data_IF_577576630621
#
_entry.id   IF_577576630621
#
_cell.length_a   1.000
_cell.length_b   1.000
_cell.length_c   1.000
_cell.angle_alpha   90.00
_cell.angle_beta   90.00
_cell.angle_gamma   90.00
#
_symmetry.space_group_name_H-M   'P 1'
#
loop_
_entity.id
_entity.type
_entity.pdbx_description
1 polymer ?
#
# COMPACT_ATOMS: atom_id res chain seq x y z
N UNK A 1 -8.17 6.35 -16.02
CA UNK A 1 -7.08 7.41 -17.39
C UNK A 1 -5.98 7.44 -16.29
N UNK A 2 -5.08 6.98 -15.80
CA UNK A 2 -3.73 7.72 -15.53
C UNK A 2 -2.24 8.20 -16.42
N UNK A 3 -1.23 8.16 -15.89
CA UNK A 3 -0.23 8.53 -15.97
C UNK A 3 1.18 7.82 -15.43
N UNK A 4 2.08 7.55 -16.10
CA UNK A 4 3.26 7.61 -15.77
C UNK A 4 4.51 7.76 -16.97
N UNK A 5 5.84 7.96 -16.96
CA UNK A 5 6.66 8.31 -17.78
C UNK A 5 6.91 7.55 -18.61
N UNK A 6 6.88 6.28 -18.48
CA UNK A 6 7.17 5.25 -19.31
C UNK A 6 6.04 4.68 -20.26
N UNK A 7 4.69 4.80 -19.65
CA UNK A 7 3.86 4.70 -20.94
C UNK A 7 2.99 5.75 -21.20
N UNK A 8 3.48 7.00 -21.00
CA UNK A 8 2.90 8.28 -20.65
C UNK A 8 1.79 8.70 -20.51
N UNK A 9 0.32 8.78 -20.97
CA UNK A 9 -1.04 8.74 -20.64
C UNK A 9 -1.37 7.57 -21.12
N UNK A 10 -1.89 6.21 -20.09
CA UNK A 10 -2.92 5.23 -20.34
C UNK A 10 -4.04 4.92 -19.82
N UNK A 11 -4.97 4.15 -20.69
CA UNK A 11 -6.07 3.74 -20.55
C UNK A 11 -6.22 2.69 -19.80
N UNK A 12 -7.17 2.38 -18.67
CA UNK A 12 -7.50 1.20 -18.52
C UNK A 12 -9.01 0.71 -18.20
N UNK A 13 -9.72 -0.52 -18.57
CA UNK A 13 -10.76 -0.48 -18.88
C UNK A 13 -10.81 -2.15 -18.14
N UNK A 14 -11.70 -2.19 -16.81
CA UNK A 14 -11.28 -2.94 -16.34
C UNK A 14 -13.51 -3.97 -16.21
N UNK A 15 -13.61 -4.77 -15.80
CA UNK A 15 -14.84 -5.52 -15.91
C UNK A 15 -15.11 -6.54 -14.80
N UNK A 16 -15.95 -6.44 -14.00
CA UNK A 16 -16.14 -6.91 -12.93
C UNK A 16 -17.31 -7.52 -12.97
N UNK A 17 -17.62 -9.36 -12.60
CA UNK A 17 -19.31 -9.92 -12.54
C UNK A 17 -20.05 -9.36 -11.24
N UNK A 18 -21.30 -8.52 -11.54
CA UNK A 18 -21.72 -8.55 -9.99
C UNK A 18 -22.86 -8.98 -10.09
N UNK A 19 -23.51 -10.19 -9.83
CA UNK A 19 -24.75 -10.92 -9.89
C UNK A 19 -25.98 -10.58 -8.41
N UNK A 20 -25.22 -10.21 -7.64
CA UNK A 20 -26.26 -10.04 -6.77
C UNK A 20 -24.72 -9.77 -5.29
N UNK A 21 -25.45 -8.91 -4.32
CA UNK A 21 -24.26 -8.75 -3.14
C UNK A 21 -24.04 -10.35 -2.38
N UNK A 22 -24.32 -11.11 -2.67
CA UNK A 22 -24.06 -12.59 -2.52
C UNK A 22 -23.65 -13.37 -3.20
N UNK A 23 -22.66 -12.84 -3.89
CA UNK A 23 -21.99 -13.84 -5.56
C UNK A 23 -21.70 -15.22 -4.56
N UNK A 24 -21.10 -16.14 -5.29
CA UNK A 24 -20.54 -17.32 -4.37
C UNK A 24 -19.22 -17.24 -5.66
N UNK A 25 -19.06 -16.30 -6.59
CA UNK A 25 -18.14 -16.26 -7.91
C UNK A 25 -18.37 -15.40 -8.55
N UNK A 26 -16.68 -14.21 -8.23
CA UNK A 26 -16.60 -13.15 -8.87
C UNK A 26 -15.23 -13.30 -9.69
N UNK A 27 -15.61 -13.18 -10.84
CA UNK A 27 -14.12 -12.70 -11.83
C UNK A 27 -14.30 -11.15 -12.26
N UNK A 28 -13.13 -10.79 -11.94
CA UNK A 28 -12.21 -9.59 -12.58
C UNK A 28 -11.16 -9.29 -13.04
N UNK A 29 -11.72 -8.62 -14.25
CA UNK A 29 -10.75 -8.22 -15.52
C UNK A 29 -10.19 -7.05 -15.79
N UNK A 30 -9.18 -6.43 -16.13
CA UNK A 30 -8.88 -5.45 -16.91
C UNK A 30 -7.65 -5.23 -18.45
N UNK A 31 -8.01 -4.60 -18.61
CA UNK A 31 -6.86 -4.40 -19.95
C UNK A 31 -6.37 -2.74 -20.06
N UNK A 32 -5.59 -2.62 -20.11
CA UNK A 32 -4.58 -1.00 -20.22
C UNK A 32 -3.88 -1.14 -21.41
N UNK A 33 -3.26 0.33 -21.99
CA UNK A 33 -2.90 0.62 -22.73
C UNK A 33 -2.44 1.98 -22.51
N UNK A 34 -0.89 1.80 -22.92
CA UNK A 34 -0.10 2.99 -22.61
C UNK A 34 -0.01 3.55 -24.27
N UNK A 35 -0.38 5.13 -23.92
CA UNK A 35 -0.34 6.05 -25.33
C UNK A 35 1.26 5.94 -25.83
N UNK A 36 2.15 6.82 -25.26
CA UNK A 36 3.57 6.15 -25.62
C UNK A 36 4.48 5.83 -25.84
N UNK A 37 4.76 4.23 -25.40
CA UNK A 37 5.20 2.85 -25.31
C UNK A 37 4.32 1.92 -26.41
N UNK A 38 3.20 2.54 -26.45
CA UNK A 38 2.06 1.29 -27.10
C UNK A 38 2.11 -0.07 -26.70
N UNK A 39 2.41 -0.30 -25.33
CA UNK A 39 2.76 -1.49 -24.37
C UNK A 39 0.97 -1.55 -23.93
N UNK A 40 0.51 -3.12 -23.93
CA UNK A 40 -0.77 -3.76 -23.31
C UNK A 40 -0.36 -4.22 -22.11
N UNK A 41 -1.20 -3.90 -20.89
CA UNK A 41 -1.04 -4.73 -19.56
C UNK A 41 -2.40 -4.96 -19.30
N UNK A 42 -2.49 -6.07 -18.60
CA UNK A 42 -3.42 -6.81 -18.19
C UNK A 42 -3.50 -7.55 -17.12
N UNK A 43 -4.99 -8.04 -16.53
CA UNK A 43 -4.93 -8.65 -14.79
C UNK A 43 -6.59 -9.49 -15.27
N UNK A 44 -5.97 -10.51 -14.86
CA UNK A 44 -7.51 -11.40 -14.66
C UNK A 44 -7.82 -12.02 -12.98
N UNK A 45 -9.05 -12.15 -12.78
CA UNK A 45 -8.88 -12.69 -11.63
C UNK A 45 -10.26 -13.40 -11.28
N UNK A 46 -10.47 -14.70 -10.51
CA UNK A 46 -11.39 -15.40 -9.97
C UNK A 46 -11.45 -15.92 -8.78
N UNK A 47 -11.91 -15.48 -7.64
CA UNK A 47 -12.62 -15.92 -6.33
C UNK A 47 -13.55 -16.83 -6.79
N UNK A 48 -14.01 -17.50 -5.74
CA UNK A 48 -15.15 -18.30 -5.41
C UNK A 48 -15.51 -19.69 -4.15
N UNK A 49 -16.42 -18.57 -3.70
CA UNK A 49 -17.03 -19.26 -2.16
C UNK A 49 -17.43 -20.59 -1.86
N UNK A 50 -16.13 -21.39 -1.48
CA UNK A 50 -16.62 -22.79 -1.81
C UNK A 50 -17.56 -23.06 -0.10
N UNK A 51 -17.20 -22.28 1.14
CA UNK A 51 -17.98 -22.72 2.37
C UNK A 51 -18.91 -21.47 2.88
N UNK A 52 -19.68 -21.51 3.54
CA UNK A 52 -20.27 -20.30 4.45
C UNK A 52 -19.82 -20.84 6.08
N UNK A 53 -19.68 -21.72 6.43
CA UNK A 53 -19.62 -21.93 7.79
C UNK A 53 -18.78 -23.72 7.98
N UNK A 54 -17.00 -23.31 8.11
CA UNK A 54 -16.43 -21.55 8.12
C UNK A 54 -16.71 -21.29 6.79
N UNK A 55 -16.09 -19.88 6.61
CA UNK A 55 -16.22 -18.91 5.45
C UNK A 55 -14.93 -19.35 5.03
N UNK A 56 -15.01 -19.93 3.56
CA UNK A 56 -13.46 -20.49 3.08
C UNK A 56 -13.64 -19.70 1.15
N UNK A 57 -12.85 -19.18 0.60
CA UNK A 57 -12.66 -18.54 -0.67
C UNK A 57 -11.26 -19.31 -0.95
N UNK A 58 -11.17 -19.15 -2.15
CA UNK A 58 -10.45 -19.69 -3.22
C UNK A 58 -10.47 -18.87 -4.15
N UNK A 59 -9.22 -18.28 -4.37
CA UNK A 59 -8.88 -17.23 -5.29
C UNK A 59 -7.85 -17.57 -6.45
N UNK A 60 -7.99 -17.10 -7.61
CA UNK A 60 -6.68 -17.51 -8.88
C UNK A 60 -6.37 -16.40 -9.53
N UNK A 61 -5.25 -15.50 -9.65
CA UNK A 61 -4.97 -14.15 -10.56
C UNK A 61 -3.70 -14.07 -11.33
N UNK A 62 -4.22 -13.67 -12.34
CA UNK A 62 -2.72 -13.63 -13.23
C UNK A 62 -2.75 -12.05 -13.82
N UNK A 63 -1.54 -11.53 -13.82
CA UNK A 63 -1.69 -9.72 -14.12
C UNK A 63 -0.02 -9.83 -14.91
N UNK A 64 -0.23 -9.12 -15.89
CA UNK A 64 0.80 -8.54 -16.35
C UNK A 64 1.11 -7.16 -16.73
N UNK A 65 1.40 -6.43 -15.71
CA UNK A 65 1.98 -4.55 -15.48
C UNK A 65 2.26 -4.44 -14.93
N UNK A 66 2.51 -3.22 -14.65
CA UNK A 66 3.70 -2.12 -14.82
C UNK A 66 3.52 -1.78 -12.94
N UNK A 67 4.51 -2.45 -12.03
CA UNK A 67 4.12 -2.26 -10.60
C UNK A 67 4.81 -1.29 -9.92
N UNK A 68 4.25 -0.11 -9.52
CA UNK A 68 5.26 1.00 -9.00
C UNK A 68 5.25 0.09 -6.58
N UNK A 69 6.44 -0.26 -6.44
CA UNK A 69 7.08 -0.84 -5.33
C UNK A 69 6.87 0.94 -4.82
N UNK A 70 7.05 0.58 -2.84
CA UNK A 70 7.04 1.65 -2.20
C UNK A 70 5.68 2.35 -2.02
N UNK A 71 4.49 1.93 -2.35
CA UNK A 71 3.62 2.36 -2.28
C UNK A 71 2.97 2.42 -0.64
N UNK A 72 2.43 1.48 -0.54
CA UNK A 72 1.81 0.31 0.52
C UNK A 72 2.72 -0.78 1.07
N UNK A 73 2.69 -0.98 2.45
CA UNK A 73 3.75 -1.79 3.15
C UNK A 73 2.74 -3.18 3.58
N UNK A 74 1.32 -3.00 3.47
CA UNK A 74 0.80 -4.05 3.94
C UNK A 74 -0.81 -4.10 3.12
N UNK A 75 -1.45 -4.41 2.22
CA UNK A 75 -2.64 -4.40 2.43
C UNK A 75 -3.67 -5.87 2.57
N UNK A 76 -4.87 -5.42 2.77
CA UNK A 76 -5.84 -6.70 3.47
C UNK A 76 -6.48 -7.71 2.27
N UNK A 77 -6.19 -7.29 1.31
CA UNK A 77 -6.68 -7.62 0.17
C UNK A 77 -6.15 -8.20 -1.22
N UNK A 78 -5.49 -9.29 -0.63
CA UNK A 78 -3.79 -9.17 -2.77
C UNK A 78 -4.49 -9.48 -4.15
N UNK A 79 -5.72 -10.20 -3.88
CA UNK A 79 -6.35 -10.83 -5.24
C UNK A 79 -7.42 -9.40 -5.54
N UNK A 80 -7.58 -8.46 -5.12
CA UNK A 80 -8.45 -7.17 -6.13
C UNK A 80 -7.29 -5.84 -6.25
N UNK A 81 -7.67 -6.28 -8.08
CA UNK A 81 -6.95 -4.76 -8.93
C UNK A 81 -7.68 -3.85 -8.49
N UNK A 82 -6.63 -2.72 -7.52
CA UNK A 82 -6.90 -1.47 -7.56
C UNK A 82 -6.77 -0.41 -8.45
N UNK A 83 -8.30 0.01 -8.90
CA UNK A 83 -8.30 0.61 -10.81
C UNK A 83 -8.03 1.71 -10.46
N UNK A 84 -7.35 2.29 -9.05
CA UNK A 84 -7.14 3.83 -9.21
C UNK A 84 -5.48 3.63 -8.74
N UNK A 85 -4.88 2.88 -8.61
CA UNK A 85 -3.12 2.58 -8.18
C UNK A 85 -2.70 3.89 -9.03
N UNK A 86 -2.78 4.47 -10.26
CA UNK A 86 -2.63 5.31 -10.88
C UNK A 86 -3.21 6.36 -11.69
N UNK A 87 -2.34 7.27 -10.71
CA UNK A 87 -2.97 8.94 -10.63
C UNK A 87 -2.85 9.26 -11.61
N UNK A 88 -3.52 10.62 -12.23
CA UNK A 88 -3.15 11.22 -13.41
C UNK A 88 -2.28 11.93 -13.30
N UNK A 89 -2.09 12.55 -12.29
CA UNK A 89 -1.17 13.57 -11.14
C UNK A 89 -0.12 13.00 -10.55
N UNK A 90 0.97 13.24 -10.20
CA UNK A 90 1.67 13.04 -9.66
C UNK A 90 2.93 13.58 -9.29
N UNK A 91 3.22 14.32 -8.21
CA UNK A 91 4.55 15.02 -7.99
C UNK A 91 5.96 14.08 -8.40
N UNK A 92 6.88 14.54 -8.79
CA UNK A 92 8.24 14.05 -8.87
C UNK A 92 8.66 12.68 -9.77
N UNK A 93 9.61 12.11 -9.57
CA UNK A 93 9.64 11.12 -10.71
C UNK A 93 8.93 9.89 -10.78
N UNK A 94 8.80 10.13 -11.80
CA UNK A 94 7.49 8.33 -12.25
C UNK A 94 7.71 7.15 -12.61
N UNK A 95 9.08 7.09 -13.06
CA UNK A 95 9.51 5.66 -14.28
C UNK A 95 10.10 4.99 -13.14
N UNK A 96 10.32 4.78 -12.11
CA UNK A 96 10.93 3.86 -11.16
C UNK A 96 9.47 2.54 -10.96
N UNK A 97 9.43 1.91 -11.60
CA UNK A 97 8.61 0.92 -12.60
C UNK A 97 9.57 -0.52 -12.56
N UNK A 98 8.39 -1.35 -12.26
CA UNK A 98 9.06 -2.32 -12.60
C UNK A 98 8.05 -3.40 -13.32
N UNK A 99 8.31 -4.18 -14.28
CA UNK A 99 7.34 -5.15 -15.35
C UNK A 99 7.50 -6.42 -14.54
N UNK A 100 6.27 -7.01 -14.03
CA UNK A 100 6.19 -7.88 -13.54
C UNK A 100 4.73 -9.07 -14.23
N UNK A 101 5.27 -9.86 -14.29
CA UNK A 101 4.50 -10.90 -14.72
C UNK A 101 3.93 -11.50 -13.35
N UNK A 102 2.47 -12.08 -12.62
CA UNK A 102 2.51 -11.88 -11.29
C UNK A 102 1.38 -13.43 -11.68
N UNK A 103 1.68 -14.13 -10.94
CA UNK A 103 0.33 -15.40 -10.80
C UNK A 103 0.56 -15.63 -9.01
N UNK A 104 -0.85 -15.65 -8.98
CA UNK A 104 -1.17 -16.33 -7.44
C UNK A 104 -2.39 -16.96 -7.41
N UNK A 105 -2.82 -17.87 -6.27
CA UNK A 105 -3.04 -18.95 -5.89
C UNK A 105 -3.63 -18.59 -4.33
N UNK A 106 -5.02 -18.48 -4.28
CA UNK A 106 -5.17 -17.87 -2.47
C UNK A 106 -5.78 -18.46 -2.01
N UNK A 107 -6.24 -18.82 -0.56
CA UNK A 107 -6.98 -19.15 0.08
C UNK A 107 -7.01 -19.13 1.04
N UNK A 108 -8.53 -18.06 1.22
CA UNK A 108 -8.76 -17.57 3.02
C UNK A 108 -9.90 -17.84 3.50
N UNK A 109 -9.56 -18.66 4.96
CA UNK A 109 -10.30 -19.11 5.55
C UNK A 109 -10.68 -18.46 7.18
N UNK A 110 -11.99 -17.51 6.92
CA UNK A 110 -12.25 -17.22 8.48
C UNK A 110 -12.98 -18.11 9.37
N UNK A 111 -11.70 -18.61 10.38
CA UNK A 111 -12.17 -19.12 11.58
C UNK A 111 -13.28 -19.50 12.31
N UNK A 112 -13.52 -17.83 12.28
CA UNK A 112 -14.69 -17.16 13.09
C UNK A 112 -14.82 -15.80 12.15
N UNK A 113 -15.66 -14.99 12.52
CA UNK A 113 -15.96 -13.38 12.10
C UNK A 113 -15.10 -12.56 12.02
N UNK A 114 -14.28 -12.92 13.81
CA UNK A 114 -12.81 -12.26 14.07
C UNK A 114 -11.42 -12.51 13.35
N UNK A 115 -11.43 -13.30 13.18
CA UNK A 115 -9.98 -14.06 12.99
C UNK A 115 -10.26 -14.90 11.63
N UNK A 116 -9.55 -14.19 10.44
CA UNK A 116 -9.20 -14.93 9.50
C UNK A 116 -7.55 -15.09 9.00
N UNK A 117 -7.53 -16.79 8.80
CA UNK A 117 -6.20 -16.91 7.76
C UNK A 117 -5.94 -16.58 6.30
N UNK A 118 -5.40 -16.38 5.61
CA UNK A 118 -5.20 -16.33 4.24
C UNK A 118 -3.75 -17.62 4.17
N UNK A 119 -3.44 -17.87 2.91
CA UNK A 119 -2.31 -18.47 2.64
C UNK A 119 -2.78 -18.19 1.16
N UNK A 120 -1.40 -17.40 0.57
CA UNK A 120 -1.04 -17.30 -1.18
C UNK A 120 0.36 -18.00 -1.33
N UNK A 121 0.18 -18.69 -2.54
CA UNK A 121 1.22 -18.82 -3.42
C UNK A 121 1.18 -17.91 -4.82
N UNK A 122 2.55 -17.54 -4.83
CA UNK A 122 2.71 -16.68 -5.70
C UNK A 122 4.28 -17.07 -6.64
N UNK A 123 4.21 -16.54 -7.94
CA UNK A 123 5.00 -17.13 -9.17
C UNK A 123 5.28 -15.79 -9.63
N UNK A 124 6.42 -14.94 -9.26
CA UNK A 124 6.39 -13.36 -10.14
C UNK A 124 7.54 -13.56 -11.12
N UNK A 125 7.38 -13.61 -12.24
CA UNK A 125 8.44 -12.85 -13.33
C UNK A 125 8.67 -11.46 -12.97
N UNK A 126 9.86 -10.98 -12.44
CA UNK A 126 10.30 -9.53 -12.33
C UNK A 126 11.21 -8.75 -13.23
N UNK A 127 11.07 -8.07 -13.61
CA UNK A 127 11.86 -6.99 -14.59
C UNK A 127 12.06 -5.33 -14.81
N UNK A 128 12.86 -5.12 -14.61
CA UNK A 128 13.19 -3.59 -14.95
C UNK A 128 11.97 -3.00 -16.17
N UNK A 129 11.15 -2.11 -15.90
CA UNK A 129 11.11 -1.34 -16.90
C UNK A 129 11.18 -0.58 -18.02
N UNK A 130 12.37 -0.11 -17.31
CA UNK A 130 13.08 1.56 -18.06
C UNK A 130 14.50 0.93 -17.56
N UNK A 131 15.74 -0.30 -17.74
CA UNK A 131 17.08 -0.26 -17.02
C UNK A 131 17.83 0.73 -17.28
N UNK A 132 17.83 1.86 -18.01
CA UNK A 132 18.51 2.85 -18.89
C UNK A 132 18.20 3.73 -17.55
N UNK A 133 16.90 4.03 -16.49
CA UNK A 133 16.93 5.03 -15.48
C UNK A 133 16.93 4.11 -14.05
N UNK A 134 16.10 2.89 -14.47
CA UNK A 134 15.74 2.68 -13.28
C UNK A 134 16.38 1.08 -13.28
N UNK A 135 17.17 0.56 -12.94
CA UNK A 135 17.71 -1.10 -12.87
C UNK A 135 17.02 -1.30 -11.37
N UNK A 136 16.70 -2.59 -11.50
CA UNK A 136 16.93 -3.51 -10.34
C UNK A 136 17.52 -4.55 -10.07
N UNK A 137 18.85 -4.16 -10.96
CA UNK A 137 20.10 -5.55 -10.71
C UNK A 137 20.39 -5.70 -9.01
N UNK A 138 20.83 -6.90 -9.45
CA UNK A 138 21.13 -7.52 -8.39
C UNK A 138 22.65 -8.52 -8.26
N UNK A 139 23.52 -8.61 -7.48
CA UNK A 139 25.07 -9.61 -7.75
C UNK A 139 24.65 -10.96 -7.36
N UNK A 140 24.95 -11.58 -8.58
CA UNK A 140 25.18 -13.30 -7.98
C UNK A 140 26.38 -13.41 -8.29
N UNK A 141 27.24 -13.60 -7.47
CA UNK A 141 28.85 -14.04 -7.79
C UNK A 141 29.56 -12.50 -8.20
N UNK A 142 29.99 -13.12 -9.43
CA UNK A 142 30.67 -11.55 -10.59
C UNK A 142 29.38 -11.09 -11.42
N UNK A 143 28.43 -11.90 -11.59
CA UNK A 143 27.25 -11.56 -12.85
C UNK A 143 26.45 -10.42 -11.76
N UNK A 144 25.62 -9.50 -12.88
CA UNK A 144 24.51 -8.92 -12.24
C UNK A 144 23.30 -9.32 -13.22
N UNK A 145 22.21 -9.84 -12.61
CA UNK A 145 20.95 -10.05 -13.08
C UNK A 145 20.47 -9.03 -12.52
N UNK A 146 19.33 -8.51 -14.24
CA UNK A 146 18.66 -7.37 -14.20
C UNK A 146 16.89 -8.28 -14.03
N UNK A 147 16.86 -9.24 -13.85
CA UNK A 147 15.43 -9.83 -13.74
C UNK A 147 15.60 -11.67 -12.89
N UNK A 148 14.32 -11.49 -12.51
CA UNK A 148 14.70 -13.01 -11.55
C UNK A 148 13.03 -13.45 -11.63
N UNK A 149 13.41 -14.89 -11.05
CA UNK A 149 11.72 -15.19 -10.72
C UNK A 149 11.81 -15.20 -9.34
N UNK A 150 10.53 -14.78 -8.76
CA UNK A 150 10.35 -14.89 -7.61
C UNK A 150 9.04 -15.92 -6.83
N UNK A 151 9.43 -17.11 -6.41
CA UNK A 151 8.42 -18.16 -6.22
C UNK A 151 8.42 -18.66 -5.00
N UNK A 152 6.76 -18.35 -4.16
CA UNK A 152 6.75 -19.02 -2.56
C UNK A 152 5.41 -18.75 -2.18
N UNK A 153 5.66 -18.70 -0.91
CA UNK A 153 4.53 -18.45 -0.24
C UNK A 153 3.94 -17.61 0.97
N UNK A 154 2.87 -16.98 1.09
CA UNK A 154 2.30 -15.62 2.24
C UNK A 154 1.22 -16.39 2.88
N UNK A 155 1.85 -16.45 4.37
CA UNK A 155 0.89 -16.44 5.44
C UNK A 155 0.55 -15.47 6.19
N UNK A 156 -0.79 -15.22 5.94
CA UNK A 156 -1.60 -14.30 6.69
C UNK A 156 -2.14 -14.26 7.67
N UNK A 157 -2.35 -13.49 8.85
CA UNK A 157 -3.43 -13.59 10.10
C UNK A 157 -3.75 -12.26 10.06
N UNK A 158 -5.19 -11.88 10.13
CA UNK A 158 -5.99 -10.94 10.13
C UNK A 158 -6.89 -11.25 11.48
N UNK A 159 -6.43 -10.43 12.52
CA UNK A 159 -7.37 -10.18 13.79
C UNK A 159 -8.18 -8.96 13.95
N UNK A 160 -9.34 -8.83 14.45
CA UNK A 160 -10.48 -7.78 14.54
C UNK A 160 -11.65 -8.04 15.39
N UNK A 161 -11.31 -7.75 17.08
CA UNK A 161 -12.06 -8.39 17.79
C UNK A 161 -13.48 -7.57 17.44
N UNK A 162 -14.87 -8.21 18.03
CA UNK A 162 -15.88 -7.76 18.00
C UNK A 162 -16.32 -7.41 16.45
N UNK A 163 -15.99 -7.35 15.01
CA UNK A 163 -16.14 -7.16 13.78
C UNK A 163 -17.46 -7.47 13.20
N UNK A 164 -17.99 -6.34 12.35
CA UNK A 164 -19.19 -6.48 12.13
C UNK A 164 -19.16 -7.03 10.56
N UNK A 165 -19.55 -7.59 10.23
CA UNK A 165 -19.56 -8.44 8.83
C UNK A 165 -20.55 -8.20 8.91
N UNK A 166 -21.22 -8.11 7.06
CA UNK A 166 -22.39 -7.69 6.26
C UNK A 166 -22.24 -8.67 4.87
N UNK A 167 -23.58 -9.30 4.33
CA UNK A 167 -23.22 -9.94 3.36
C UNK A 167 -22.45 -11.46 3.43
N UNK A 168 -22.82 -12.35 2.70
CA UNK A 168 -22.52 -13.89 2.62
C UNK A 168 -21.91 -14.05 1.24
N UNK A 169 -21.50 -13.06 0.40
CA UNK A 169 -20.41 -13.51 -0.75
C UNK A 169 -19.45 -13.53 -0.60
N UNK A 170 -18.57 -13.64 -1.85
CA UNK A 170 -17.29 -13.44 -2.05
C UNK A 170 -16.39 -12.62 -1.58
N UNK A 171 -17.26 -11.05 -1.12
CA UNK A 171 -16.83 -9.98 -0.76
C UNK A 171 -17.75 -9.78 0.36
N UNK A 172 -17.62 -9.81 1.53
CA UNK A 172 -17.88 -9.61 2.56
C UNK A 172 -17.57 -7.77 3.01
N UNK A 173 -18.88 -6.80 3.19
CA UNK A 173 -18.32 -5.70 3.79
C UNK A 173 -18.24 -5.96 5.67
N UNK A 174 -16.96 -5.22 5.72
CA UNK A 174 -17.22 -4.75 6.96
C UNK A 174 -16.99 -3.46 7.66
N UNK A 175 -18.24 -3.33 8.78
CA UNK A 175 -19.07 -1.91 9.03
C UNK A 175 -17.62 -1.47 9.67
N UNK A 176 -17.76 -0.34 10.19
CA UNK A 176 -17.01 0.65 11.08
C UNK A 176 -16.44 0.43 11.84
N UNK A 177 -15.24 -0.02 12.67
CA UNK A 177 -14.52 -0.88 13.81
C UNK A 177 -14.12 0.24 14.19
N UNK A 178 -14.31 0.24 15.64
CA UNK A 178 -13.63 0.88 16.92
C UNK A 178 -13.05 0.00 17.79
N UNK A 179 -12.13 -1.66 16.93
CA UNK A 179 -11.49 -2.14 18.01
C UNK A 179 -10.18 -2.58 17.32
N UNK A 180 -9.13 -2.42 17.33
CA UNK A 180 -7.78 -3.13 16.94
C UNK A 180 -7.99 -3.91 15.93
N UNK A 181 -7.63 -3.78 14.86
CA UNK A 181 -7.39 -4.73 14.00
C UNK A 181 -5.75 -4.93 13.64
N UNK A 182 -5.22 -6.88 14.02
CA UNK A 182 -3.79 -6.51 13.89
C UNK A 182 -3.72 -7.59 12.78
N UNK A 183 -2.55 -7.56 11.80
CA UNK A 183 -2.34 -7.75 10.71
C UNK A 183 -1.16 -8.31 10.97
N UNK A 184 -0.66 -10.29 10.85
CA UNK A 184 0.67 -10.45 10.70
C UNK A 184 0.40 -10.95 9.69
N UNK A 185 1.96 -10.70 8.68
CA UNK A 185 2.30 -11.37 7.49
C UNK A 185 3.67 -11.83 7.33
N UNK A 186 3.69 -13.42 7.00
CA UNK A 186 4.93 -14.22 6.92
C UNK A 186 4.91 -14.46 5.78
N UNK A 187 6.27 -14.11 5.05
CA UNK A 187 6.30 -14.33 2.89
C UNK A 187 7.41 -15.52 3.30
N UNK A 188 7.28 -16.55 2.77
CA UNK A 188 8.72 -17.75 2.16
C UNK A 188 8.95 -17.31 1.08
N UNK A 189 9.75 -16.80 0.18
CA UNK A 189 10.81 -17.18 -1.07
C UNK A 189 11.50 -18.91 -0.79
N UNK A 190 11.54 -19.51 -2.29
CA UNK A 190 11.89 -20.51 -1.82
C UNK A 190 12.57 -21.20 -3.17
N UNK A 191 13.86 -20.89 -2.96
CA UNK A 191 14.85 -20.79 -4.06
C UNK A 191 14.39 -22.67 -4.90
N UNK A 192 14.76 -22.62 -6.23
CA UNK A 192 14.12 -23.95 -7.08
C UNK A 192 12.98 -24.24 -7.08
N UNK A 193 12.25 -23.41 -6.73
CA UNK A 193 10.23 -23.68 -6.86
C UNK A 193 10.19 -22.95 -7.65
N UNK A 194 9.68 -23.86 -9.02
CA UNK A 194 8.98 -23.26 -9.84
C UNK A 194 10.25 -22.20 -10.37
N UNK A 195 11.16 -22.62 -10.56
CA UNK A 195 12.46 -21.77 -11.10
C UNK A 195 12.02 -20.58 -10.06
N UNK A 196 12.23 -20.40 -9.27
CA UNK A 196 12.63 -19.01 -7.91
C UNK A 196 14.39 -19.07 -7.91
N UNK A 197 14.55 -17.99 -8.23
CA UNK A 197 15.87 -17.74 -7.86
C UNK A 197 16.14 -17.44 -6.47
N UNK A 198 15.42 -17.04 -5.66
CA UNK A 198 15.40 -16.39 -4.70
C UNK A 198 15.00 -17.70 -3.13
N UNK A 199 15.68 -17.16 -1.57
CA UNK A 199 15.51 -17.80 -1.00
C UNK A 199 15.65 -17.08 0.14
N UNK A 200 14.59 -16.89 0.92
CA UNK A 200 14.37 -15.27 1.76
C UNK A 200 12.80 -15.81 2.72
N UNK A 201 13.26 -15.00 3.32
CA UNK A 201 11.72 -14.68 5.09
C UNK A 201 11.82 -13.84 5.28
N UNK A 202 10.35 -12.94 5.35
CA UNK A 202 10.01 -11.75 5.77
C UNK A 202 8.84 -12.12 7.07
N UNK A 203 8.79 -11.04 7.89
CA UNK A 203 7.76 -11.50 9.04
C UNK A 203 7.08 -9.40 8.91
N UNK A 204 6.15 -9.52 8.84
CA UNK A 204 5.48 -8.08 8.85
C UNK A 204 4.23 -8.00 10.02
N UNK A 205 4.28 -6.63 10.93
CA UNK A 205 2.92 -6.64 11.64
C UNK A 205 2.37 -5.43 11.40
N UNK A 206 1.28 -5.11 11.44
CA UNK A 206 0.35 -4.19 11.39
C UNK A 206 -0.86 -3.62 12.64
N UNK A 207 -0.64 -3.39 13.20
CA UNK A 207 -1.64 -2.78 14.78
C UNK A 207 -2.39 -1.05 14.06
N UNK A 208 -3.56 -1.14 14.07
CA UNK A 208 -4.27 -0.22 13.87
C UNK A 208 -5.06 -0.41 15.02
N UNK A 209 -5.64 1.30 15.57
CA UNK A 209 -5.91 0.91 17.04
C UNK A 209 -6.74 1.99 17.27
N UNK A 210 -8.35 2.86 16.48
CA UNK A 210 -8.98 3.72 16.97
C UNK A 210 -9.22 3.98 18.71
N UNK A 211 -8.67 4.64 18.89
CA UNK A 211 -8.83 4.79 20.70
C UNK A 211 -10.13 6.18 20.79
N UNK A 212 -10.95 5.89 21.33
CA UNK A 212 -11.84 6.93 21.36
C UNK A 212 -11.66 7.58 23.11
N UNK A 213 -11.22 8.99 22.52
CA UNK A 213 -10.65 9.79 23.85
C UNK A 213 -12.14 10.71 24.54
N UNK A 214 -13.42 9.96 24.18
CA UNK A 214 -14.68 10.89 25.09
C UNK A 214 -14.99 11.65 24.60
N UNK A 215 -14.41 13.32 24.96
CA UNK A 215 -14.86 14.63 23.83
C UNK A 215 -13.81 15.39 23.44
N UNK A 216 -12.79 14.74 23.65
CA UNK A 216 -11.99 14.88 22.33
C UNK A 216 -11.65 14.26 21.04
N UNK A 217 -12.60 13.39 21.24
CA UNK A 217 -11.82 12.48 19.94
C UNK A 217 -12.08 11.35 19.80
N UNK A 218 -11.05 10.82 18.11
CA UNK A 218 -10.97 9.51 17.85
C UNK A 218 -9.27 10.02 17.93
N UNK A 219 -8.71 9.30 18.48
CA UNK A 219 -6.93 9.39 17.77
C UNK A 219 -7.04 7.18 16.91
N UNK A 220 -6.99 7.88 15.42
CA UNK A 220 -6.48 6.44 14.77
C UNK A 220 -5.18 6.30 15.03
N UNK A 221 -4.65 5.15 15.63
CA UNK A 221 -2.86 4.86 15.76
C UNK A 221 -2.74 3.81 14.84
N UNK A 222 -1.93 3.38 13.86
CA UNK A 222 -1.09 2.63 13.25
C UNK A 222 -0.21 2.47 13.22
N UNK A 223 0.56 1.48 13.82
CA UNK A 223 1.87 0.87 14.16
C UNK A 223 2.27 -0.44 13.04
N UNK A 224 3.35 -0.25 11.95
CA UNK A 224 3.63 -0.97 11.22
C UNK A 224 5.22 -1.70 11.32
N UNK A 225 5.50 -2.76 11.77
CA UNK A 225 7.10 -3.38 11.48
C UNK A 225 7.30 -4.31 10.72
N UNK A 226 8.41 -4.48 9.71
CA UNK A 226 8.38 -5.50 9.42
C UNK A 226 10.33 -5.66 9.23
N UNK A 227 10.89 -7.00 9.20
CA UNK A 227 12.24 -7.81 9.08
C UNK A 227 12.21 -8.61 7.70
N UNK A 228 12.75 -8.34 7.03
CA UNK A 228 13.72 -9.54 6.09
C UNK A 228 14.56 -9.89 6.50
N UNK A 229 15.18 -11.18 6.81
CA UNK A 229 16.03 -12.17 7.47
C UNK A 229 17.07 -12.36 6.50
N UNK A 230 16.87 -12.46 5.04
CA UNK A 230 17.76 -13.01 4.18
C UNK A 230 18.29 -12.04 2.93
N UNK A 231 19.29 -11.76 2.29
CA UNK A 231 19.54 -11.18 1.42
C UNK A 231 18.07 -11.37 0.16
N UNK A 232 17.90 -9.91 -0.28
CA UNK A 232 16.68 -10.09 -1.49
C UNK A 232 17.10 -8.52 -2.23
N UNK A 233 16.95 -8.72 -3.70
CA UNK A 233 17.37 -7.94 -4.43
C UNK A 233 15.90 -6.55 -4.13
N UNK A 234 16.53 -5.57 -4.84
CA UNK A 234 15.31 -4.23 -4.40
C UNK A 234 14.18 -4.12 -4.51
N UNK A 235 13.59 -5.20 -5.47
CA UNK A 235 11.93 -4.65 -4.92
C UNK A 235 10.87 -5.86 -3.67
N UNK A 236 11.96 -6.64 -3.19
CA UNK A 236 11.72 -7.45 -2.53
C UNK A 236 12.45 -6.59 -1.17
N UNK A 237 12.74 -5.90 -1.10
CA UNK A 237 13.09 -5.19 0.26
C UNK A 237 11.88 -3.73 0.44
N UNK A 238 11.69 -3.32 2.03
CA UNK A 238 10.88 -2.69 2.24
C UNK A 238 11.10 -1.31 1.85
N UNK A 239 10.55 -0.73 0.71
CA UNK A 239 10.93 0.89 0.48
C UNK A 239 9.53 1.38 1.71
N UNK A 240 10.06 2.58 2.07
CA UNK A 240 9.15 3.17 2.98
C UNK A 240 7.87 3.72 2.50
N UNK A 241 6.56 3.44 3.07
CA UNK A 241 5.46 3.71 2.13
C UNK A 241 5.50 5.60 2.04
N UNK A 242 5.53 5.74 0.52
CA UNK A 242 5.56 6.96 0.08
C UNK A 242 4.37 7.28 -0.88
N UNK A 243 3.75 8.53 -0.95
CA UNK A 243 2.72 9.16 -1.48
C UNK A 243 3.17 10.11 -2.58
N UNK A 244 3.01 10.17 -3.34
CA UNK A 244 3.44 10.97 -4.98
C UNK A 244 2.27 11.58 -5.34
N UNK A 245 0.95 10.95 -4.86
CA UNK A 245 -0.11 11.82 -5.90
C UNK A 245 -0.59 12.58 -4.76
N UNK A 246 -1.63 13.75 -5.04
CA UNK A 246 -2.58 15.20 -4.37
C UNK A 246 -3.31 14.24 -3.63
N UNK A 247 -3.82 13.23 -3.53
CA UNK A 247 -4.82 12.60 -2.70
C UNK A 247 -4.27 12.21 -1.55
N UNK A 248 -4.95 12.06 -0.39
CA UNK A 248 -4.04 11.56 1.09
C UNK A 248 -4.75 10.02 1.06
N UNK A 249 -3.47 9.23 0.88
CA UNK A 249 -3.40 7.75 1.09
C UNK A 249 -3.22 7.68 2.30
N UNK A 250 -3.95 6.57 3.20
CA UNK A 250 -3.69 5.87 4.62
C UNK A 250 -2.33 5.04 4.65
N UNK A 251 -1.90 5.06 5.89
CA UNK A 251 -0.44 4.61 6.46
C UNK A 251 0.77 5.18 5.16
N UNK A 252 0.77 6.26 4.42
CA UNK A 252 2.15 6.75 3.78
C UNK A 252 2.72 8.06 3.97
N UNK A 253 3.43 8.44 3.94
CA UNK A 253 3.93 9.18 3.97
C UNK A 253 3.99 10.49 2.59
N UNK A 254 3.39 11.29 2.92
CA UNK A 254 2.88 12.47 1.90
C UNK A 254 3.71 12.91 1.30
N UNK A 255 4.85 13.60 1.96
CA UNK A 255 5.97 14.10 1.21
C UNK A 255 7.68 13.24 0.81
N UNK A 256 7.07 12.10 1.23
CA UNK A 256 8.46 11.12 0.59
C UNK A 256 7.89 10.88 -0.93
N UNK A 257 9.23 10.32 -2.17
CA UNK A 257 9.34 10.44 -3.47
C UNK A 257 9.56 8.80 -2.97
N UNK A 258 8.85 7.63 -3.74
CA UNK A 258 9.32 6.78 -4.17
C UNK A 258 10.64 6.21 -3.99
N UNK A 259 11.16 5.27 -3.54
CA UNK A 259 12.30 4.75 -2.78
C UNK A 259 13.60 5.84 -2.15
N UNK A 260 12.79 6.98 -1.77
CA UNK A 260 13.12 7.56 -0.70
C UNK A 260 14.47 7.24 0.32
N UNK A 261 13.39 6.36 0.83
CA UNK A 261 14.32 5.44 2.02
C UNK A 261 13.85 3.90 1.38
N UNK A 262 14.81 2.88 1.49
CA UNK A 262 14.88 1.52 1.48
C UNK A 262 15.52 0.60 2.58
N UNK A 263 14.44 -0.17 3.12
CA UNK A 263 15.09 -0.85 4.40
C UNK A 263 14.85 -2.32 4.76
N UNK A 264 15.93 -3.23 5.21
CA UNK A 264 14.73 -4.68 5.61
C UNK A 264 14.43 -4.55 6.60
N UNK A 265 14.49 -3.72 7.64
CA UNK A 265 14.23 -3.80 8.70
C UNK A 265 13.38 -2.70 8.53
N UNK A 266 12.32 -2.46 9.15
CA UNK A 266 11.25 -0.88 9.68
C UNK A 266 10.65 -1.23 10.74
N UNK A 267 10.26 0.56 10.75
CA UNK A 267 9.20 0.67 12.00
C UNK A 267 8.43 1.80 11.41
N UNK A 268 7.46 1.66 11.38
CA UNK A 268 6.34 3.00 11.09
C UNK A 268 5.71 3.17 11.91
N UNK A 269 5.04 4.47 12.42
CA UNK A 269 4.08 4.87 12.86
C UNK A 269 3.01 6.09 12.46
N UNK A 270 1.67 6.10 12.39
CA UNK A 270 1.07 7.11 12.02
C UNK A 270 -0.48 7.26 12.92
N UNK A 271 0.02 8.36 12.75
CA UNK A 271 -1.00 9.05 14.44
C UNK A 271 -2.07 10.26 13.48
N UNK A 272 -3.46 9.85 13.64
CA UNK A 272 -4.26 10.83 12.99
C UNK A 272 -5.76 11.08 14.29
N UNK A 273 -5.56 12.24 14.97
CA UNK A 273 -6.23 12.63 15.79
C UNK A 273 -7.59 13.35 15.12
N UNK A 274 -8.65 12.95 15.35
CA UNK A 274 -9.76 13.42 14.58
C UNK A 274 -10.52 14.17 15.76
N UNK A 275 -10.60 15.49 16.19
CA UNK A 275 -11.06 16.17 17.21
C UNK A 275 -12.27 16.55 17.25
N UNK A 276 -13.44 16.19 16.03
CA UNK A 276 -14.41 16.34 15.72
C UNK A 276 -14.86 17.61 15.73
N UNK A 277 -16.07 18.07 16.63
CA UNK A 277 -16.70 19.46 17.13
C UNK A 277 -16.23 20.20 18.36
N UNK A 278 -14.69 19.21 18.37
CA UNK A 278 -14.51 19.78 20.10
C UNK A 278 -13.66 21.23 19.61
N UNK A 279 -12.92 21.30 18.60
CA UNK A 279 -12.50 22.50 18.65
C UNK A 279 -13.20 23.75 17.65
N UNK A 280 -13.33 23.22 16.76
CA UNK A 280 -14.52 24.57 15.76
C UNK A 280 -15.51 24.55 16.42
N UNK A 281 -16.40 24.10 16.98
CA UNK A 281 -17.41 24.55 17.59
C UNK A 281 -17.45 25.42 18.75
N UNK A 282 -16.15 25.33 19.38
CA UNK A 282 -16.18 26.99 20.12
C UNK A 282 -15.69 27.99 19.53
N UNK A 283 -15.51 28.35 18.56
CA UNK A 283 -14.54 29.33 17.38
C UNK A 283 -16.70 30.18 17.39
N UNK A 284 -16.38 30.94 17.73
CA UNK A 284 -17.19 31.85 16.87
C UNK A 284 -17.56 32.25 15.47
N UNK A 285 -18.63 32.02 14.50
CA UNK A 285 -18.99 32.45 13.08
C UNK A 285 -18.08 30.81 12.49
N UNK A 286 -16.82 30.34 12.78
CA UNK A 286 -16.68 28.90 12.49
C UNK A 286 -17.41 27.40 12.23
N UNK A 287 -18.41 27.58 13.83
CA UNK A 287 -18.90 26.29 14.18
C UNK A 287 -20.18 26.96 13.10
N UNK A 288 -20.72 27.75 12.57
CA UNK A 288 -21.75 27.60 11.39
C UNK A 288 -21.26 26.73 9.96
N UNK A 289 -19.92 26.49 9.95
CA UNK A 289 -18.96 26.23 8.52
C UNK A 289 -19.06 24.50 9.25
N UNK A 290 -19.32 23.71 10.09
CA UNK A 290 -19.12 22.47 10.96
C UNK A 290 -17.96 22.03 11.04
N UNK A 291 -17.13 22.48 10.40
CA UNK A 291 -15.35 22.40 10.34
C UNK A 291 -15.29 21.25 10.91
N UNK A 292 -14.53 20.02 11.16
CA UNK A 292 -13.52 19.40 11.79
C UNK A 292 -12.48 19.38 12.20
N UNK A 293 -11.54 19.78 13.04
CA UNK A 293 -10.29 19.65 13.27
C UNK A 293 -9.48 18.57 13.05
N UNK A 294 -8.46 18.15 12.55
CA UNK A 294 -7.53 17.14 12.92
C UNK A 294 -6.39 17.34 12.93
N UNK A 295 -5.30 16.51 13.41
CA UNK A 295 -4.02 16.48 13.58
C UNK A 295 -3.42 15.03 13.34
N UNK A 296 -2.24 15.08 12.32
CA UNK A 296 -1.43 13.89 12.37
C UNK A 296 0.03 14.20 12.21
N UNK A 297 0.76 12.90 12.75
CA UNK A 297 1.97 12.77 13.18
C UNK A 297 2.11 11.35 12.84
N UNK A 298 3.53 11.65 11.61
CA UNK A 298 3.89 10.14 11.26
C UNK A 298 5.29 10.03 11.79
N UNK A 299 6.01 8.96 11.32
CA UNK A 299 7.71 8.15 11.83
C UNK A 299 8.08 7.20 11.09
N UNK A 300 8.81 7.48 10.45
CA UNK A 300 9.70 6.01 10.00
C UNK A 300 10.75 5.89 9.81
N UNK A 301 11.12 5.08 10.88
CA UNK A 301 12.50 4.12 11.07
C UNK A 301 12.93 3.19 10.62
N UNK A 302 13.89 2.31 10.38
CA UNK A 302 14.81 1.54 9.82
C UNK A 302 15.97 1.12 9.17
N UNK A 303 16.34 0.24 9.06
CA UNK A 303 18.21 -0.08 8.55
C UNK A 303 18.05 -0.81 7.56
N UNK A 304 18.72 -0.72 6.54
CA UNK A 304 19.15 -1.67 5.25
C UNK A 304 20.98 -2.31 6.03
N UNK A 305 20.94 -3.51 6.01
CA UNK A 305 21.66 -4.25 6.14
C UNK A 305 23.19 -3.67 5.19
N UNK A 306 24.48 -4.25 5.38
CA UNK A 306 25.65 -3.73 4.38
C UNK A 306 25.26 -5.16 3.53
N UNK A 307 24.84 -6.09 3.84
CA UNK A 307 24.48 -7.81 2.94
C UNK A 307 23.65 -7.13 1.75
N UNK A 308 22.61 -6.63 2.33
CA UNK A 308 21.94 -5.96 1.34
C UNK A 308 22.40 -5.22 0.56
N UNK A 309 23.51 -3.96 1.22
CA UNK A 309 23.53 -3.05 0.49
C UNK A 309 24.60 -3.55 -1.05
N UNK A 310 25.18 -4.34 -0.82
CA UNK A 310 26.14 -4.81 -1.14
C UNK A 310 26.06 -5.64 -2.43
N UNK A 311 24.78 -6.85 -2.62
CA UNK A 311 23.62 -6.80 -3.17
C UNK A 311 23.54 -5.93 -4.41
N UNK A 312 22.72 -4.79 -4.25
CA UNK A 312 22.01 -4.11 -4.80
C UNK A 312 23.22 -3.76 -6.38
N UNK A 313 22.59 -3.53 -7.30
CA UNK A 313 23.06 -3.09 -8.70
C UNK A 313 22.18 -2.08 -9.42
N UNK A 314 22.22 -0.41 -8.93
CA UNK A 314 21.19 -0.09 -9.39
C UNK A 314 21.40 1.30 -9.36
N UNK A 315 20.98 2.26 -10.39
CA UNK A 315 21.26 4.07 -10.30
C UNK A 315 21.00 4.20 -9.18
N UNK A 316 20.12 3.96 -8.35
CA UNK A 316 19.38 4.72 -7.23
C UNK A 316 20.75 4.54 -5.82
N UNK A 317 20.82 5.89 -5.38
CA UNK A 317 21.15 6.53 -4.23
C UNK A 317 20.37 5.84 -3.18
N UNK A 318 20.98 4.62 -2.79
CA UNK A 318 20.13 3.73 -1.69
C UNK A 318 20.25 4.44 -0.05
N UNK A 319 19.36 5.07 0.53
CA UNK A 319 19.71 4.97 2.03
C UNK A 319 18.53 4.62 2.69
N UNK A 320 18.67 4.78 4.14
CA UNK A 320 17.57 4.56 5.02
C UNK A 320 17.91 5.74 6.28
N UNK A 321 16.72 5.28 7.17
CA UNK A 321 16.33 6.56 8.47
C UNK A 321 16.72 6.05 9.33
N UNK A 322 18.05 5.38 9.45
CA UNK A 322 18.96 4.64 10.49
C UNK A 322 19.18 5.38 11.72
N UNK A 323 19.84 6.38 11.30
CA UNK A 323 20.25 7.43 11.95
C UNK A 323 19.86 8.43 12.58
N UNK A 324 18.76 9.26 11.56
CA UNK A 324 17.89 9.98 12.14
C UNK A 324 16.44 9.26 11.66
N UNK A 325 15.31 9.53 12.64
CA UNK A 325 14.01 9.35 11.96
C UNK A 325 13.60 10.29 11.10
N UNK A 326 12.85 9.48 10.16
CA UNK A 326 11.98 10.73 9.15
C UNK A 326 10.89 10.76 9.86
N UNK A 327 10.31 12.39 9.80
CA UNK A 327 8.77 12.49 10.36
C UNK A 327 8.17 13.22 9.45
N UNK A 328 6.95 12.86 9.44
CA UNK A 328 5.61 14.17 9.31
C UNK A 328 4.54 14.65 10.63
N UNK A 329 4.58 15.75 10.33
CA UNK A 329 3.35 16.25 10.73
C UNK A 329 2.82 17.06 10.42
N UNK A 330 1.31 17.54 11.20
CA UNK A 330 0.33 18.08 10.09
C UNK A 330 -0.74 18.35 11.09
N UNK A 331 -1.66 19.45 10.26
CA UNK A 331 -2.95 19.62 11.03
C UNK A 331 -3.82 19.60 9.11
N UNK A 332 -5.34 19.30 9.60
CA UNK A 332 -6.54 19.67 8.64
C UNK A 332 -7.49 19.56 9.24
N UNK A 333 -8.84 19.93 8.26
CA UNK A 333 -9.69 20.37 8.04
C UNK A 333 -10.89 19.42 7.50
N UNK A 334 -11.63 19.00 7.93
CA UNK A 334 -12.77 17.93 7.47
C UNK A 334 -13.83 18.15 7.07
N UNK A 335 -14.76 17.81 6.86
CA UNK A 335 -16.22 18.19 6.37
C UNK A 335 -16.65 18.94 5.79
N UNK A 336 -15.74 19.72 4.64
CA UNK A 336 -15.30 20.79 3.87
C UNK A 336 -16.35 20.59 2.62
N UNK A 337 -17.33 21.57 1.98
CA UNK A 337 -17.76 21.64 1.35
C UNK A 337 -19.25 22.64 1.43
N UNK A 338 -20.49 22.06 -0.10
CA UNK A 338 -21.41 23.13 0.53
C UNK A 338 -22.72 22.37 0.58
N UNK A 339 -23.49 22.82 1.66
CA UNK A 339 -24.84 22.54 2.06
C UNK A 339 -25.08 21.56 2.82
N UNK A 340 -25.43 19.99 2.68
CA UNK A 340 -25.27 19.03 2.83
C UNK A 340 -24.22 17.67 2.55
N UNK A 341 -23.51 18.41 0.76
CA UNK A 341 -22.43 17.94 0.17
C UNK A 341 -20.75 18.30 1.05
N UNK A 342 -20.77 17.64 1.99
CA UNK A 342 -19.67 17.99 2.89
C UNK A 342 -18.75 16.80 2.75
N UNK A 343 -18.06 16.35 1.58
CA UNK A 343 -16.75 15.34 1.42
C UNK A 343 -15.60 15.47 1.17
N UNK A 344 -15.20 16.49 1.90
CA UNK A 344 -13.53 17.20 1.08
C UNK A 344 -13.12 17.10 2.43
N UNK A 345 -11.41 16.98 2.58
CA UNK A 345 -10.73 17.06 3.68
C UNK A 345 -9.33 17.82 2.94
N UNK A 346 -8.63 18.93 3.83
CA UNK A 346 -7.76 19.45 3.41
C UNK A 346 -6.51 19.67 4.50
N UNK A 347 -5.63 18.74 4.13
CA UNK A 347 -4.60 18.64 5.13
C UNK A 347 -3.26 19.54 4.61
N UNK A 348 -2.38 19.91 5.61
CA UNK A 348 -1.44 21.16 5.81
C UNK A 348 0.06 20.13 6.38
N UNK A 349 0.96 19.97 5.87
CA UNK A 349 1.72 18.74 6.28
C UNK A 349 3.25 18.79 6.15
N UNK A 350 3.81 19.22 6.93
CA UNK A 350 5.34 19.67 7.02
C UNK A 350 5.90 18.55 7.49
N UNK A 351 7.31 18.42 6.83
CA UNK A 351 8.04 16.90 7.50
C UNK A 351 9.42 17.58 7.69
N UNK A 352 9.99 16.86 8.41
CA UNK A 352 11.57 17.12 8.89
C UNK A 352 12.85 17.18 8.00
N UNK A 353 13.81 17.55 7.91
CA UNK A 353 14.74 17.92 6.73
C UNK A 353 15.38 16.59 6.45
N UNK A 354 15.41 15.80 5.98
CA UNK A 354 16.46 14.69 4.70
C UNK A 354 16.70 15.34 3.73
N UNK A 355 17.88 15.11 2.93
CA UNK A 355 18.01 14.86 1.50
C UNK A 355 17.58 14.03 0.75
N UNK A 356 17.00 14.54 -0.37
CA UNK A 356 16.23 13.52 -1.92
C UNK A 356 17.67 12.97 -2.31
N UNK A 357 18.08 11.89 -2.01
CA UNK A 357 19.15 11.68 -3.14
C UNK A 357 19.28 10.91 -4.71
N UNK A 358 17.55 10.54 -4.92
CA UNK A 358 17.34 10.11 -6.19
C UNK A 358 16.21 11.18 -6.80
N UNK A 359 16.46 12.36 -7.14
CA UNK A 359 15.76 12.77 -7.80
C UNK A 359 15.30 14.35 -6.90
N UNK A 360 14.37 15.60 -7.87
CA UNK A 360 14.46 16.52 -7.33
C UNK A 360 13.98 17.08 -5.79
N UNK A 361 14.56 17.55 -5.01
CA UNK A 361 14.45 18.01 -3.49
C UNK A 361 12.88 17.59 -3.43
N UNK A 362 11.96 16.74 -1.96
CA UNK A 362 10.84 17.04 -1.89
C UNK A 362 10.33 18.51 -0.98
N UNK A 363 9.08 18.94 -1.78
CA UNK A 363 9.05 20.57 -0.59
C UNK A 363 8.99 20.38 0.83
N UNK A 364 9.39 20.80 2.10
CA UNK A 364 9.18 20.91 3.40
C UNK A 364 7.78 20.92 3.64
N UNK A 365 6.94 21.44 3.29
CA UNK A 365 5.83 21.59 3.46
C UNK A 365 4.92 21.45 1.93
N UNK A 366 3.44 20.59 2.40
CA UNK A 366 2.92 20.01 1.18
C UNK A 366 1.04 20.05 1.82
N UNK A 367 0.39 20.16 0.77
CA UNK A 367 -0.84 20.18 0.63
C UNK A 367 -1.70 18.86 -0.07
N UNK A 368 -2.64 18.49 0.96
CA UNK A 368 -3.80 17.01 0.05
C UNK A 368 -4.48 17.16 0.43
N UNK A 369 -5.63 16.31 -0.43
CA UNK A 369 -6.96 16.64 -0.28
C UNK A 369 -7.46 15.06 -0.09
N UNK A 370 -8.88 14.83 0.41
CA UNK A 370 -9.37 13.91 0.44
C UNK A 370 -10.52 13.97 0.04
N UNK A 371 -11.41 12.89 -0.54
CA UNK A 371 -12.52 12.72 -0.50
C UNK A 371 -13.12 11.98 0.44
N UNK A 372 -13.58 12.30 1.71
CA UNK A 372 -14.24 11.20 2.43
C UNK A 372 -15.85 11.34 2.97
N UNK A 373 -16.62 11.19 2.27
CA UNK A 373 -17.96 10.89 2.99
C UNK A 373 -18.28 10.27 4.66
N UNK A 374 -18.67 11.86 5.65
CA UNK A 374 -19.18 11.46 6.39
C UNK A 374 -20.56 11.30 6.36
N UNK A 375 -20.96 9.69 6.63
CA UNK A 375 -22.48 9.63 6.89
C UNK A 375 -22.76 9.62 8.27
#
# INVERSE_FOLDING_TARGET
VGSNEIQGTKIKVGFRTFTSQNDRFRFQSYLTHGLKNKSWNYGLSANFLMGNRPRVIVGVSYSDDLQQFGGKLMSEDPLIFDPFADALFKRGNNYFRTDIQDFKVMTDYAITKNLHLSTLWYLRDIASADPDRFSIGYRVGADTKNEYVDSGFEFRMIFTPKRKVFGYGVFQRFGNNLYPTTIIKLKKGVAGFIGSNLNYTQIQLSQNYPIKLSKFGILDATIEAGKSFDKVPLPSLFSVPANQTFSLEKNTFSLLSYYDFVTDTYFNTHLEHHFNGFVMNRLPYIKELKLRFLMTFRVAYGSLSNANKVLLDTQLEIQSPDQKPYYEYGFGFENLGLGQVRFFRLDFIFRSQYQALNGPQSPEMGVRVAFRPTF
#
